data_IF_335162673788
#
_entry.id   IF_335162673788
#
_cell.length_a   1.000
_cell.length_b   1.000
_cell.length_c   1.000
_cell.angle_alpha   90.00
_cell.angle_beta   90.00
_cell.angle_gamma   90.00
#
_symmetry.space_group_name_H-M   'P 1'
#
loop_
_entity.id
_entity.type
_entity.pdbx_description
1 polymer ?
#
# COMPACT_ATOMS: atom_id res chain seq x y z
N UNK A 1 -10.37 6.89 -15.04
CA UNK A 1 -10.28 7.64 -13.68
C UNK A 1 -9.30 7.05 -12.21
N UNK A 2 -8.08 7.58 -11.90
CA UNK A 2 -6.97 6.64 -11.18
C UNK A 2 -7.49 6.05 -9.60
N UNK A 3 -6.92 5.26 -9.10
CA UNK A 3 -7.12 5.07 -7.55
C UNK A 3 -6.59 6.43 -6.95
N UNK A 4 -5.88 7.05 -7.33
CA UNK A 4 -5.00 8.14 -6.50
C UNK A 4 -5.04 9.59 -7.41
N UNK A 5 -5.62 10.63 -6.83
CA UNK A 5 -5.60 11.52 -7.91
C UNK A 5 -4.34 12.81 -7.11
N UNK A 6 -3.99 13.53 -7.66
CA UNK A 6 -2.58 14.36 -7.57
C UNK A 6 -3.41 15.38 -6.24
N UNK A 7 -4.89 16.04 -6.58
CA UNK A 7 -5.51 16.77 -5.54
C UNK A 7 -5.75 15.89 -4.42
N UNK A 8 -5.78 14.73 -4.18
CA UNK A 8 -5.75 14.04 -3.18
C UNK A 8 -4.39 14.04 -2.03
N UNK A 9 -3.35 14.20 -2.87
CA UNK A 9 -2.00 14.29 -2.11
C UNK A 9 -2.27 15.39 -1.11
N UNK A 10 -2.97 16.64 -0.79
CA UNK A 10 -3.15 17.34 -0.04
C UNK A 10 -3.31 17.55 1.12
N UNK A 11 -3.92 16.41 1.50
CA UNK A 11 -4.50 15.38 2.50
C UNK A 11 -3.76 15.35 3.84
N UNK A 12 -2.19 14.60 3.25
CA UNK A 12 -1.08 14.73 3.87
C UNK A 12 -0.04 15.52 3.83
N UNK A 13 0.32 16.55 3.17
CA UNK A 13 1.37 17.09 3.16
C UNK A 13 0.58 18.89 2.33
N UNK A 14 -0.35 19.53 3.20
CA UNK A 14 -1.33 20.39 3.07
C UNK A 14 0.14 21.71 3.40
N UNK A 15 0.99 21.85 3.55
CA UNK A 15 1.85 22.99 3.46
C UNK A 15 2.79 22.84 2.56
N UNK A 16 3.16 21.99 1.61
CA UNK A 16 4.35 21.76 1.21
C UNK A 16 3.38 21.03 -0.17
N UNK A 17 2.00 21.39 -0.23
CA UNK A 17 1.52 20.52 -1.59
C UNK A 17 1.84 21.77 -2.91
N UNK A 18 1.95 22.90 -2.81
CA UNK A 18 2.06 24.03 -3.75
C UNK A 18 3.03 23.69 -4.53
N UNK A 19 4.51 23.93 -3.32
CA UNK A 19 5.61 24.15 -3.70
C UNK A 19 6.12 22.90 -4.51
N UNK A 20 5.52 21.29 -3.81
CA UNK A 20 5.75 19.98 -4.67
C UNK A 20 5.26 20.39 -6.37
N UNK A 21 3.99 20.64 -6.34
CA UNK A 21 3.27 20.76 -7.85
C UNK A 21 3.45 21.69 -8.36
N UNK A 22 4.37 22.70 -7.69
CA UNK A 22 5.32 24.05 -8.83
C UNK A 22 6.81 23.60 -9.38
N UNK A 23 6.99 22.69 -8.61
CA UNK A 23 8.44 22.13 -8.74
C UNK A 23 8.92 20.82 -9.11
N UNK A 24 7.12 20.15 -10.03
CA UNK A 24 7.40 18.93 -10.40
C UNK A 24 5.90 19.07 -11.81
N UNK A 25 6.55 17.96 -12.79
CA UNK A 25 5.76 18.03 -13.67
C UNK A 25 4.54 16.82 -13.66
N UNK A 26 3.33 17.85 -14.00
CA UNK A 26 2.09 16.25 -14.05
C UNK A 26 2.27 14.90 -14.12
N UNK A 27 2.80 14.69 -15.50
CA UNK A 27 3.50 13.37 -15.63
C UNK A 27 4.56 12.99 -14.94
N UNK A 28 5.09 13.73 -14.24
CA UNK A 28 6.11 12.86 -12.90
C UNK A 28 5.73 12.66 -12.08
N UNK A 29 4.56 13.50 -11.82
CA UNK A 29 3.83 13.08 -10.10
C UNK A 29 3.01 11.54 -10.32
N UNK A 30 2.04 12.02 -12.21
CA UNK A 30 1.60 10.62 -11.98
C UNK A 30 2.45 9.13 -12.23
N UNK A 31 3.74 9.42 -12.22
CA UNK A 31 4.67 8.36 -13.09
C UNK A 31 4.73 7.67 -11.39
N UNK A 32 5.12 8.76 -10.60
CA UNK A 32 5.43 8.26 -9.26
C UNK A 32 4.20 7.68 -8.32
N UNK A 33 3.26 8.16 -8.52
CA UNK A 33 2.05 7.59 -7.78
C UNK A 33 1.47 6.02 -8.40
N UNK A 34 2.14 5.35 -9.71
CA UNK A 34 1.79 4.92 -10.28
C UNK A 34 2.94 3.75 -9.88
N UNK A 35 4.17 4.50 -9.56
CA UNK A 35 5.35 3.47 -8.63
C UNK A 35 4.78 3.42 -7.05
N UNK A 36 4.55 3.79 -6.87
CA UNK A 36 3.81 4.00 -5.39
C UNK A 36 2.92 2.89 -5.09
N UNK A 37 2.11 2.86 -6.27
CA UNK A 37 1.04 1.67 -6.27
C UNK A 37 1.65 0.40 -6.41
N UNK A 38 2.49 0.26 -7.82
CA UNK A 38 3.09 -0.85 -7.53
C UNK A 38 4.15 -1.73 -6.31
N UNK A 39 4.53 -0.47 -5.73
CA UNK A 39 5.21 -0.89 -4.56
C UNK A 39 4.00 -1.80 -3.87
N UNK A 40 2.86 -1.08 -3.52
CA UNK A 40 1.96 -1.39 -2.71
C UNK A 40 1.57 -2.57 -3.21
N UNK A 41 1.26 -3.24 -4.36
CA UNK A 41 1.15 -4.57 -5.04
C UNK A 41 2.01 -5.47 -4.39
N UNK A 42 3.21 -5.07 -4.63
CA UNK A 42 4.09 -6.29 -4.71
C UNK A 42 3.99 -6.71 -3.44
N UNK A 43 3.65 -5.77 -2.42
CA UNK A 43 3.58 -6.12 -0.73
C UNK A 43 2.21 -6.77 -0.12
N UNK A 44 1.14 -6.54 -0.87
CA UNK A 44 -0.09 -7.23 -0.55
C UNK A 44 -0.50 -8.03 -1.35
N UNK A 45 0.18 -8.62 -2.64
CA UNK A 45 -0.29 -9.62 -3.32
C UNK A 45 0.37 -11.12 -2.91
N UNK A 46 0.24 -11.45 -1.98
CA UNK A 46 0.19 -12.83 -1.19
C UNK A 46 -0.64 -13.29 -0.81
N UNK A 47 -1.31 -12.18 -0.32
CA UNK A 47 -2.71 -12.17 0.69
C UNK A 47 -3.86 -11.85 0.42
N UNK A 48 -3.75 -10.54 -0.31
CA UNK A 48 -4.83 -9.81 -0.95
C UNK A 48 -4.92 -9.77 -2.79
N UNK A 49 -6.28 -9.32 -3.33
CA UNK A 49 -6.78 -9.31 -4.26
C UNK A 49 -6.29 -7.65 -4.73
N UNK A 50 -5.19 -7.55 -5.36
CA UNK A 50 -4.49 -6.02 -5.73
C UNK A 50 -5.63 -5.29 -6.81
N UNK A 51 -5.82 -6.54 -7.30
CA UNK A 51 -6.57 -5.63 -9.06
C UNK A 51 -8.04 -5.17 -8.06
N UNK A 52 -8.82 -6.24 -7.24
CA UNK A 52 -9.88 -5.22 -6.67
C UNK A 52 -9.68 -4.08 -5.95
N UNK A 53 -9.00 -3.64 -4.75
CA UNK A 53 -8.04 -2.71 -4.03
C UNK A 53 -7.82 -1.80 -5.67
N UNK A 54 -7.31 -1.90 -6.28
CA UNK A 54 -7.08 -0.83 -6.84
C UNK A 54 -8.12 -0.25 -7.88
N UNK A 55 -8.76 -1.45 -7.98
CA UNK A 55 -10.06 -0.63 -8.97
C UNK A 55 -11.25 0.38 -8.17
N UNK A 56 -11.16 -0.20 -7.14
CA UNK A 56 -11.83 1.01 -5.87
C UNK A 56 -11.24 2.13 -6.24
N UNK A 57 -13.08 2.96 -5.88
CA UNK A 57 -13.03 4.09 -6.21
C UNK A 57 -14.03 5.30 -4.76
N UNK A 58 -13.44 6.68 -4.32
CA UNK A 58 -13.96 7.16 -4.09
C UNK A 58 -14.23 6.67 -2.39
N UNK A 59 -15.38 6.69 -2.07
CA UNK A 59 -15.48 6.41 -0.54
C UNK A 59 -15.15 4.60 0.00
N UNK A 60 -15.03 3.84 -1.56
CA UNK A 60 -14.77 2.27 -1.04
C UNK A 60 -13.53 1.95 -1.26
N UNK A 61 -12.04 2.98 -1.16
CA UNK A 61 -11.05 3.08 -0.74
C UNK A 61 -11.01 2.59 0.49
N UNK A 62 -10.02 1.87 1.32
CA UNK A 62 -9.71 1.96 2.88
C UNK A 62 -8.56 3.07 2.79
N UNK A 63 -9.14 3.89 3.91
CA UNK A 63 -8.64 4.80 4.66
C UNK A 63 -7.41 4.93 4.75
N UNK A 64 -7.02 3.95 5.71
CA UNK A 64 -5.91 3.78 5.60
C UNK A 64 -4.66 3.35 5.19
N UNK A 65 -5.18 2.35 4.26
CA UNK A 65 -4.41 1.98 2.90
C UNK A 65 -3.87 3.24 2.11
N UNK A 66 -4.64 4.10 1.79
CA UNK A 66 -4.92 5.33 1.15
C UNK A 66 -3.64 6.15 1.77
N UNK A 67 -3.60 6.44 2.84
CA UNK A 67 -3.02 7.56 3.69
C UNK A 67 -1.73 6.92 3.59
N UNK A 68 -1.21 5.88 3.29
CA UNK A 68 0.36 4.63 3.36
C UNK A 68 0.49 5.28 2.21
N UNK A 69 -0.08 5.20 0.71
CA UNK A 69 0.16 5.16 -0.68
C UNK A 69 0.69 6.83 -0.72
N UNK A 70 -0.44 7.91 -0.14
CA UNK A 70 -0.57 9.12 -0.07
C UNK A 70 0.86 9.15 0.58
N UNK A 71 1.36 9.22 1.50
CA UNK A 71 2.78 9.52 2.41
C UNK A 71 4.03 9.07 1.65
N UNK A 72 3.66 7.69 1.12
CA UNK A 72 4.86 7.39 0.24
C UNK A 72 5.01 8.27 -1.08
N UNK A 73 3.99 8.79 -1.87
CA UNK A 73 3.96 9.49 -3.14
C UNK A 73 4.37 10.69 -2.20
N UNK A 74 4.31 11.33 -1.59
CA UNK A 74 5.36 12.27 -0.93
C UNK A 74 6.41 12.49 -0.51
N UNK A 75 6.81 11.49 0.20
CA UNK A 75 8.48 11.30 0.33
C UNK A 75 8.76 11.28 -0.93
N UNK A 76 8.52 10.48 -2.06
CA UNK A 76 9.23 10.46 -2.97
C UNK A 76 9.47 11.89 -3.86
N UNK A 77 8.44 12.22 -3.82
CA UNK A 77 8.68 13.84 -4.59
C UNK A 77 9.26 14.58 -3.70
N UNK A 78 9.37 14.55 -2.38
CA UNK A 78 10.23 15.62 -1.82
C UNK A 78 11.51 15.20 -1.85
N UNK A 79 11.86 14.16 -2.24
CA UNK A 79 13.41 12.61 -1.95
C UNK A 79 13.69 13.41 -3.73
N UNK A 80 13.09 13.66 -4.53
CA UNK A 80 13.63 13.84 -5.44
C UNK A 80 14.34 15.37 -5.69
N UNK A 81 13.94 16.23 -4.91
CA UNK A 81 14.39 17.76 -4.88
C UNK A 81 15.48 18.05 -3.80
N UNK A 82 15.28 16.71 -2.85
CA UNK A 82 15.83 16.96 -1.64
C UNK A 82 16.98 15.75 -0.91
N UNK A 83 17.99 15.53 -0.96
CA UNK A 83 18.33 14.03 -0.76
C UNK A 83 18.48 13.77 0.50
N UNK A 84 18.27 14.81 1.24
CA UNK A 84 18.62 14.67 3.02
C UNK A 84 17.01 14.90 3.54
N UNK A 85 15.76 14.35 2.65
CA UNK A 85 14.24 14.35 3.19
C UNK A 85 14.33 12.86 4.64
N UNK A 86 13.53 13.86 5.41
CA UNK A 86 13.36 12.71 6.52
C UNK A 86 12.70 11.65 6.04
N UNK A 87 13.12 10.36 6.83
CA UNK A 87 12.50 8.86 6.33
C UNK A 87 11.91 8.93 7.18
N UNK A 88 11.58 9.66 8.25
CA UNK A 88 10.18 9.15 9.40
C UNK A 88 8.59 8.18 8.53
N UNK A 89 8.82 8.93 7.76
CA UNK A 89 6.92 8.30 7.36
C UNK A 89 7.16 7.02 6.68
N UNK A 90 8.24 7.07 5.39
CA UNK A 90 8.56 6.14 4.67
C UNK A 90 9.02 5.16 5.51
N UNK A 91 9.78 5.08 6.49
CA UNK A 91 10.19 3.71 7.46
C UNK A 91 8.51 3.64 7.96
N UNK A 92 7.57 4.21 8.26
CA UNK A 92 6.50 3.64 9.01
C UNK A 92 5.47 3.02 7.96
N UNK A 93 5.79 3.84 6.60
CA UNK A 93 4.78 2.47 5.56
C UNK A 93 5.91 1.75 5.06
N UNK A 94 6.81 1.63 5.73
CA UNK A 94 7.49 0.45 5.02
C UNK A 94 7.30 -0.78 5.77
N UNK A 95 7.46 -0.12 7.23
CA UNK A 95 7.10 -1.38 8.25
C UNK A 95 5.58 -2.01 8.40
N UNK A 96 4.62 -1.28 7.76
CA UNK A 96 3.38 -1.87 7.89
C UNK A 96 3.35 -2.75 6.44
N UNK A 97 3.87 -2.31 5.62
CA UNK A 97 4.10 -3.17 4.28
C UNK A 97 4.50 -4.33 4.68
N UNK A 98 5.79 -4.30 5.34
CA UNK A 98 6.13 -5.34 5.62
C UNK A 98 5.67 -6.34 6.77
N UNK A 99 4.55 -5.83 7.45
CA UNK A 99 3.90 -6.39 8.48
C UNK A 99 2.84 -6.90 7.75
N UNK A 100 2.53 -6.31 7.00
CA UNK A 100 1.21 -7.12 5.87
C UNK A 100 1.20 -7.86 5.44
N UNK A 101 3.15 -7.79 4.69
CA UNK A 101 3.28 -9.00 3.28
C UNK A 101 3.67 -10.62 4.23
N UNK A 102 4.57 -10.32 5.67
CA UNK A 102 4.83 -11.30 6.24
C UNK A 102 3.31 -11.94 6.86
N UNK A 103 2.72 -11.59 6.77
CA UNK A 103 1.10 -12.32 7.57
C UNK A 103 0.92 -11.57 9.25
N UNK A 104 1.87 -10.64 9.73
CA UNK A 104 2.08 -10.28 11.03
C UNK A 104 0.34 -9.38 11.06
N UNK A 105 -0.03 -8.74 10.20
CA UNK A 105 -0.69 -7.64 10.74
C UNK A 105 -1.90 -8.27 9.13
N UNK A 106 -3.31 -7.66 9.79
CA UNK A 106 -3.92 -8.08 8.79
C UNK A 106 -4.89 -6.69 8.51
N UNK A 107 -4.96 -6.50 6.68
CA UNK A 107 -6.10 -5.24 6.46
C UNK A 107 -7.24 -5.55 6.43
N UNK A 108 -7.99 -4.26 6.44
CA UNK A 108 -9.20 -4.70 6.08
C UNK A 108 -9.34 -4.33 4.24
N UNK A 109 -8.69 -5.20 3.83
CA UNK A 109 -8.59 -5.58 2.35
C UNK A 109 -9.68 -6.58 1.69
N UNK A 110 -9.41 -6.56 0.52
CA UNK A 110 -9.85 -7.80 -0.24
C UNK A 110 -9.36 -8.59 -0.35
N UNK A 111 -9.41 -10.10 0.03
CA UNK A 111 -8.79 -11.23 0.32
C UNK A 111 -8.36 -11.26 -1.19
N UNK A 112 -7.02 -12.26 -1.43
CA UNK A 112 -6.93 -12.94 -2.38
C UNK A 112 -8.02 -14.51 -2.58
N UNK A 113 -8.35 -14.58 -3.73
CA UNK A 113 -9.71 -15.79 -3.40
C UNK A 113 -8.49 -17.00 -4.19
N UNK A 114 -8.84 -17.81 -3.73
CA UNK A 114 -8.34 -19.47 -4.33
C UNK A 114 -9.26 -20.84 -3.91
N UNK A 115 -8.78 -21.66 -5.13
CA UNK A 115 -9.70 -22.43 -5.18
C UNK A 115 -9.58 -23.76 -3.94
N UNK A 116 -9.71 -23.84 -2.69
CA UNK A 116 -9.48 -24.54 -1.73
C UNK A 116 -10.11 -26.28 -1.81
N UNK A 117 -11.15 -25.94 -2.06
CA UNK A 117 -12.12 -27.08 -2.27
C UNK A 117 -12.05 -27.84 -3.47
N UNK A 118 -11.54 -28.03 -4.34
CA UNK A 118 -11.40 -28.24 -5.78
C UNK A 118 -12.25 -28.39 -6.51
N UNK A 119 -13.54 -27.03 -6.41
CA UNK A 119 -14.36 -27.04 -7.51
C UNK A 119 -14.20 -26.65 -8.77
N UNK A 120 -12.88 -26.15 -9.18
CA UNK A 120 -12.93 -24.86 -10.31
C UNK A 120 -13.11 -23.89 -9.89
N UNK A 121 -13.16 -23.20 -9.20
CA UNK A 121 -13.91 -21.77 -8.67
C UNK A 121 -12.86 -21.33 -7.87
N UNK A 122 -12.00 -20.27 -8.08
CA UNK A 122 -11.77 -19.68 -6.58
C UNK A 122 -12.42 -18.68 -5.69
N UNK A 123 -13.44 -19.55 -4.94
CA UNK A 123 -14.29 -18.60 -4.72
C UNK A 123 -13.75 -18.58 -3.12
N UNK A 124 -12.64 -19.04 -2.77
CA UNK A 124 -12.56 -19.17 -1.13
C UNK A 124 -11.41 -17.94 -1.10
N UNK A 125 -11.54 -17.18 0.33
CA UNK A 125 -10.10 -16.28 0.77
C UNK A 125 -9.11 -17.06 1.26
N UNK A 126 -7.97 -17.18 0.58
CA UNK A 126 -6.44 -17.10 0.79
C UNK A 126 -6.35 -17.46 2.13
N UNK A 127 -5.98 -18.56 3.00
CA UNK A 127 -5.51 -18.39 4.78
C UNK A 127 -4.24 -17.99 4.62
N UNK A 128 -4.26 -17.17 5.77
CA UNK A 128 -3.03 -16.63 6.21
C UNK A 128 -2.50 -17.38 7.04
N UNK A 129 -1.05 -17.78 6.79
CA UNK A 129 -0.07 -18.36 6.93
C UNK A 129 0.60 -17.89 8.47
N UNK A 130 0.09 -18.77 9.45
CA UNK A 130 0.23 -17.87 10.75
C UNK A 130 1.83 -18.35 11.32
N UNK A 131 3.15 -18.01 10.70
CA UNK A 131 4.00 -18.20 10.98
C UNK A 131 4.76 -17.78 12.02
N UNK A 132 5.22 -18.63 12.99
CA UNK A 132 5.32 -18.37 14.52
C UNK A 132 4.53 -18.88 15.34
N UNK A 133 3.81 -19.11 15.11
CA UNK A 133 2.27 -19.68 15.60
C UNK A 133 2.45 -21.15 16.02
N UNK A 134 3.52 -20.77 15.85
CA UNK A 134 3.33 -21.26 16.14
C UNK A 134 4.16 -22.02 17.18
N UNK A 135 4.56 -21.48 16.78
CA UNK A 135 4.55 -21.67 17.06
C UNK A 135 4.95 -21.88 17.82
N UNK A 136 5.08 -21.78 18.10
CA UNK A 136 5.29 -21.60 18.03
C UNK A 136 5.56 -22.30 18.76
N UNK A 137 5.55 -21.92 19.42
CA UNK A 137 5.70 -22.48 19.82
C UNK A 137 6.25 -22.73 19.89
N UNK A 138 6.64 -22.66 20.12
CA UNK A 138 6.99 -23.18 20.26
C UNK A 138 7.38 -23.32 20.87
N UNK A 139 7.68 -23.10 21.12
CA UNK A 139 8.12 -23.51 21.54
C UNK A 139 8.72 -23.86 22.07
N UNK A 140 8.96 -23.59 21.84
CA UNK A 140 8.93 -23.94 22.27
C UNK A 140 9.79 -23.98 23.01
N UNK A 141 10.35 -24.07 22.84
CA UNK A 141 10.17 -24.32 22.96
C UNK A 141 10.50 -24.03 23.31
#
# INVERSE_FOLDING_TARGET
>A
MDFLTQEELRTVAPLDFVDILKGTDEEVIDKIITESIDVFKTYLGPYYDTEKIFAQRGEERNGFLLKNIKKLVIYELKARRKPTVDKDDYNEVMKWLEDIASGKMKADLPLKMVDLDGDGNPDEPLPFIKKGSRKTYKNHW
#
